data_IF_584880540968
#
_entry.id   IF_584880540968
#
_cell.length_a   1.000
_cell.length_b   1.000
_cell.length_c   1.000
_cell.angle_alpha   90.00
_cell.angle_beta   90.00
_cell.angle_gamma   90.00
#
_symmetry.space_group_name_H-M   'P 1'
#
loop_
_entity.id
_entity.type
_entity.pdbx_description
1 polymer ?
#
# COMPACT_ATOMS: atom_id res chain seq x y z
N UNK A 1 -49.54 -56.13 20.51
CA UNK A 1 -49.55 -56.33 21.78
C UNK A 1 -47.87 -56.48 22.55
N UNK A 2 -47.76 -56.06 23.34
CA UNK A 2 -46.03 -56.00 23.80
C UNK A 2 -45.09 -56.76 24.16
N UNK A 3 -44.44 -57.08 23.66
CA UNK A 3 -43.06 -58.01 23.99
C UNK A 3 -41.93 -56.94 24.48
N UNK A 4 -41.82 -57.11 25.75
CA UNK A 4 -40.71 -56.33 26.62
C UNK A 4 -39.87 -57.72 27.19
N UNK A 5 -38.38 -57.71 26.37
CA UNK A 5 -36.94 -58.54 26.74
C UNK A 5 -36.13 -56.80 27.58
N UNK A 6 -36.11 -56.83 28.93
CA UNK A 6 -34.65 -56.16 29.58
C UNK A 6 -33.39 -56.87 29.27
N UNK A 7 -32.37 -56.07 28.55
CA UNK A 7 -31.10 -56.63 29.23
C UNK A 7 -30.55 -55.55 29.64
N UNK A 8 -29.75 -55.71 30.53
CA UNK A 8 -29.00 -54.72 31.86
C UNK A 8 -28.00 -54.40 31.81
N UNK A 9 -27.12 -53.57 31.38
CA UNK A 9 -26.10 -53.00 31.51
C UNK A 9 -24.55 -53.90 30.62
N UNK A 10 -23.00 -52.95 30.33
CA UNK A 10 -22.71 -51.76 30.75
C UNK A 10 -22.08 -51.47 29.74
N UNK A 11 -21.27 -50.26 29.90
CA UNK A 11 -20.64 -49.39 28.93
C UNK A 11 -19.31 -49.36 28.56
N UNK A 12 -18.36 -49.48 27.94
CA UNK A 12 -17.67 -49.07 27.50
C UNK A 12 -17.18 -48.02 27.20
N UNK A 13 -16.61 -47.18 28.05
CA UNK A 13 -16.54 -45.43 27.51
C UNK A 13 -14.94 -45.98 27.34
N UNK A 14 -15.06 -45.61 25.99
CA UNK A 14 -13.52 -45.57 25.17
C UNK A 14 -13.73 -43.88 25.10
N UNK A 15 -12.84 -43.00 25.88
CA UNK A 15 -12.59 -41.31 25.69
C UNK A 15 -11.65 -41.54 25.15
N UNK A 16 -12.19 -40.84 23.38
CA UNK A 16 -11.63 -40.40 22.37
C UNK A 16 -11.51 -39.06 22.47
N UNK A 17 -11.28 -38.35 23.90
CA UNK A 17 -11.00 -37.04 23.76
C UNK A 17 -9.19 -36.49 22.79
N UNK A 18 -9.67 -36.53 22.13
CA UNK A 18 -9.01 -35.70 20.92
C UNK A 18 -8.90 -34.36 20.98
N UNK A 19 -8.03 -33.58 21.59
CA UNK A 19 -8.37 -32.22 21.86
C UNK A 19 -8.44 -31.87 20.59
N UNK A 20 -9.83 -31.30 20.76
CA UNK A 20 -10.21 -29.71 19.84
C UNK A 20 -10.06 -28.84 21.26
N UNK A 21 -8.18 -28.33 20.62
CA UNK A 21 -7.63 -27.36 21.01
C UNK A 21 -8.90 -26.23 20.52
N UNK A 22 -9.67 -25.36 21.19
CA UNK A 22 -10.37 -24.35 20.75
C UNK A 22 -9.02 -23.27 20.38
N UNK A 23 -9.02 -23.30 18.94
CA UNK A 23 -7.98 -21.99 18.33
C UNK A 23 -9.03 -20.82 19.10
N UNK A 24 -8.73 -20.36 19.98
CA UNK A 24 -9.58 -19.12 20.58
C UNK A 24 -9.62 -18.35 19.16
N UNK A 25 -10.67 -18.00 18.66
CA UNK A 25 -10.74 -16.97 17.46
C UNK A 25 -10.19 -15.48 17.80
N UNK A 26 -9.04 -15.34 17.10
CA UNK A 26 -7.90 -14.47 16.75
C UNK A 26 -8.99 -13.47 16.85
N UNK A 27 -9.23 -12.61 17.89
CA UNK A 27 -9.86 -11.12 17.55
C UNK A 27 -9.72 -10.32 16.80
N UNK A 28 -10.63 -10.29 15.84
CA UNK A 28 -10.04 -9.55 14.48
C UNK A 28 -10.14 -8.11 14.38
N UNK A 29 -8.67 -7.74 15.05
CA UNK A 29 -8.56 -6.67 15.26
C UNK A 29 -9.68 -5.32 14.66
N UNK A 30 -9.95 -4.28 15.29
CA UNK A 30 -11.03 -4.24 14.88
C UNK A 30 -10.38 -2.43 13.84
N UNK A 31 -11.19 -2.73 12.66
CA UNK A 31 -10.97 -1.60 11.51
C UNK A 31 -10.99 -0.35 12.36
N UNK A 32 -10.02 0.46 12.19
CA UNK A 32 -11.01 1.94 12.44
C UNK A 32 -10.51 2.61 11.34
N UNK A 33 -11.43 3.63 10.98
CA UNK A 33 -12.02 4.68 9.91
C UNK A 33 -12.36 6.15 10.53
N UNK A 34 -11.19 6.85 9.99
CA UNK A 34 -10.82 8.22 10.07
C UNK A 34 -10.80 9.29 8.96
N UNK A 35 -12.12 10.08 9.35
CA UNK A 35 -12.23 10.93 7.94
C UNK A 35 -11.07 11.96 8.30
N UNK A 36 -10.53 12.28 7.56
CA UNK A 36 -9.73 13.30 7.03
C UNK A 36 -9.97 14.58 6.00
N UNK A 37 -10.58 15.39 6.31
CA UNK A 37 -11.20 16.41 5.44
C UNK A 37 -9.41 17.29 5.27
N UNK A 38 -9.20 17.44 4.01
CA UNK A 38 -8.01 18.28 3.74
C UNK A 38 -8.56 19.90 3.18
N UNK A 39 -8.00 20.74 3.42
CA UNK A 39 -8.58 22.22 2.90
C UNK A 39 -6.92 22.68 2.88
N UNK A 40 -6.33 23.50 2.02
CA UNK A 40 -5.30 24.75 2.21
C UNK A 40 -4.93 24.82 4.02
N UNK A 41 -3.98 24.80 4.25
CA UNK A 41 -2.81 24.39 4.68
C UNK A 41 -3.52 23.53 6.63
N UNK A 42 -4.52 23.09 6.13
CA UNK A 42 -5.16 22.66 7.16
C UNK A 42 -5.79 21.11 6.82
N UNK A 43 -5.71 20.05 7.83
CA UNK A 43 -6.22 18.49 8.05
C UNK A 43 -7.16 18.63 9.44
N UNK A 44 -8.04 18.13 9.11
CA UNK A 44 -9.77 17.87 10.02
C UNK A 44 -9.73 16.39 9.80
N UNK A 45 -9.66 15.53 11.27
CA UNK A 45 -8.74 15.87 12.15
C UNK A 45 -7.34 16.45 11.87
N UNK A 46 -6.65 17.16 12.63
CA UNK A 46 -4.62 17.19 11.95
C UNK A 46 -4.33 16.16 13.18
N UNK A 47 -5.05 15.39 14.33
CA UNK A 47 -4.30 14.09 15.15
C UNK A 47 -5.29 13.28 15.50
N UNK A 48 -5.00 12.11 15.39
CA UNK A 48 -5.79 10.36 15.80
C UNK A 48 -4.78 10.11 16.39
N UNK A 49 -5.60 8.81 17.21
CA UNK A 49 -5.30 8.01 17.70
C UNK A 49 -5.62 6.58 17.14
N UNK A 50 -4.06 5.44 17.26
CA UNK A 50 -4.79 4.56 16.15
C UNK A 50 -3.39 3.08 17.36
N UNK A 51 -4.73 2.45 17.50
CA UNK A 51 -3.38 1.41 18.48
C UNK A 51 -2.60 0.22 17.74
N UNK A 52 -1.67 -0.27 17.67
CA UNK A 52 -0.41 -1.35 16.86
C UNK A 52 -1.34 -2.17 17.38
N UNK A 53 -1.65 -2.57 15.56
CA UNK A 53 -2.09 -3.85 14.90
C UNK A 53 -3.30 -3.40 14.20
N UNK A 54 -4.17 -2.56 14.37
CA UNK A 54 -5.27 -2.01 14.45
C UNK A 54 -5.08 -1.98 12.62
N UNK A 55 -6.40 -1.99 11.61
CA UNK A 55 -6.03 -2.25 10.40
C UNK A 55 -7.20 -1.19 9.98
N UNK A 56 -6.05 0.22 9.96
CA UNK A 56 -6.78 1.66 9.90
C UNK A 56 -6.95 2.18 8.45
N UNK A 57 -8.31 2.76 8.26
CA UNK A 57 -8.54 3.52 6.92
C UNK A 57 -8.70 4.83 7.01
N UNK A 58 -8.06 5.65 6.63
CA UNK A 58 -7.67 6.61 6.36
C UNK A 58 -8.78 7.44 4.99
N UNK A 59 -9.86 7.90 5.23
CA UNK A 59 -10.94 8.20 3.91
C UNK A 59 -10.59 9.80 4.08
N UNK A 60 -9.85 10.03 3.19
CA UNK A 60 -9.28 11.41 2.66
C UNK A 60 -10.34 11.74 1.69
N UNK A 61 -10.54 13.36 2.12
CA UNK A 61 -11.09 14.13 1.27
C UNK A 61 -10.57 15.42 0.86
N UNK A 62 -10.70 16.32 -0.43
CA UNK A 62 -10.25 17.35 -0.66
C UNK A 62 -11.43 17.93 -0.47
N UNK A 63 -11.53 18.73 0.19
CA UNK A 63 -12.83 19.82 0.67
C UNK A 63 -12.41 21.44 -0.38
N UNK A 64 -11.07 21.58 -0.93
CA UNK A 64 -10.64 22.83 -1.34
C UNK A 64 -11.08 22.52 -2.56
N UNK A 65 -12.06 23.79 -2.95
CA UNK A 65 -12.86 24.24 -4.47
C UNK A 65 -11.44 24.27 -5.38
N UNK A 66 -10.51 24.94 -5.06
CA UNK A 66 -9.42 25.13 -5.89
C UNK A 66 -8.28 24.39 -5.91
N UNK A 67 -7.88 23.91 -5.31
CA UNK A 67 -6.57 23.74 -4.84
C UNK A 67 -6.08 22.26 -4.54
N UNK A 68 -5.23 21.01 -4.84
CA UNK A 68 -4.48 20.21 -4.82
C UNK A 68 -4.09 19.93 -3.66
N UNK A 69 -3.96 18.92 -2.93
CA UNK A 69 -4.10 18.63 -1.48
C UNK A 69 -3.13 17.21 -1.27
N UNK A 70 -1.93 16.91 -0.82
CA UNK A 70 -1.63 15.56 -0.88
C UNK A 70 -1.36 15.53 0.99
N UNK A 71 -1.53 13.72 0.89
CA UNK A 71 -1.21 13.40 1.96
C UNK A 71 0.11 12.78 2.19
N UNK A 72 0.91 13.29 3.22
CA UNK A 72 2.26 12.75 3.25
C UNK A 72 2.56 12.39 4.66
N UNK A 73 3.46 11.16 4.95
CA UNK A 73 3.79 10.86 6.24
C UNK A 73 5.06 9.75 5.94
N UNK A 74 5.88 10.61 6.71
CA UNK A 74 7.02 9.24 6.80
C UNK A 74 6.35 8.17 7.61
N UNK A 75 5.74 7.84 8.44
CA UNK A 75 5.15 6.52 8.82
C UNK A 75 4.48 5.37 7.18
N UNK A 76 3.88 6.28 6.77
CA UNK A 76 3.60 5.78 5.36
C UNK A 76 4.57 4.83 4.17
N UNK A 77 5.71 5.44 4.60
CA UNK A 77 6.88 5.20 3.99
C UNK A 77 7.28 4.01 4.82
N UNK A 78 7.16 3.40 6.04
CA UNK A 78 7.52 2.28 7.07
C UNK A 78 6.64 0.96 7.41
N UNK A 79 5.40 1.15 6.56
CA UNK A 79 4.21 0.58 6.80
C UNK A 79 4.27 0.18 4.90
N UNK A 80 3.37 -1.32 4.66
CA UNK A 80 2.48 -1.45 3.50
C UNK A 80 1.87 -0.85 3.77
N UNK A 81 0.96 -0.02 2.45
CA UNK A 81 -0.50 0.49 2.60
C UNK A 81 -1.20 0.05 0.74
N UNK A 82 -2.52 0.29 1.05
CA UNK A 82 -2.95 0.30 -0.35
C UNK A 82 -3.76 1.49 -0.41
N UNK A 83 -4.27 1.77 -1.64
CA UNK A 83 -5.40 3.05 -1.39
C UNK A 83 -6.15 2.38 -2.82
N UNK A 84 -7.46 3.16 -2.58
CA UNK A 84 -8.13 3.24 -3.25
C UNK A 84 -9.07 4.71 -3.58
N UNK A 85 -9.75 4.78 -4.45
CA UNK A 85 -10.63 5.61 -4.68
C UNK A 85 -9.93 6.54 -6.28
N UNK A 86 -10.30 8.05 -5.88
CA UNK A 86 -9.41 9.06 -6.96
C UNK A 86 -8.31 9.59 -6.57
N UNK A 87 -7.13 9.32 -6.68
CA UNK A 87 -5.25 9.56 -6.22
C UNK A 87 -4.84 9.51 -7.33
N UNK A 88 -3.49 10.39 -6.82
CA UNK A 88 -2.32 10.57 -7.48
C UNK A 88 -1.57 9.60 -6.52
N UNK A 89 -0.72 9.07 -6.58
CA UNK A 89 0.37 8.29 -5.83
C UNK A 89 2.15 8.72 -6.17
N UNK A 90 2.69 9.10 -5.55
CA UNK A 90 4.37 8.95 -5.67
C UNK A 90 5.33 9.34 -4.60
N UNK A 91 6.25 9.25 -4.57
CA UNK A 91 7.45 9.42 -3.55
C UNK A 91 8.42 11.15 -3.89
N UNK A 92 8.32 11.74 -2.77
CA UNK A 92 9.16 13.07 -2.70
C UNK A 92 10.66 12.19 -2.93
N UNK A 93 11.28 13.52 -2.91
CA UNK A 93 12.68 13.03 -3.11
C UNK A 93 13.59 12.82 -1.82
N UNK A 94 13.31 13.08 -0.77
CA UNK A 94 13.69 12.23 0.44
C UNK A 94 13.16 11.42 1.29
N UNK A 95 12.20 10.45 0.04
CA UNK A 95 11.78 9.13 0.17
C UNK A 95 10.33 9.05 0.49
N UNK A 96 10.19 10.19 1.19
CA UNK A 96 8.61 10.30 1.55
C UNK A 96 7.44 9.78 0.74
N UNK A 97 6.49 8.49 0.96
CA UNK A 97 5.35 8.40 -0.08
C UNK A 97 4.31 9.25 0.56
N UNK A 98 3.25 9.44 -0.72
CA UNK A 98 2.18 10.32 -0.57
C UNK A 98 1.08 10.51 -1.65
N UNK A 99 0.06 11.42 -0.90
CA UNK A 99 -1.45 10.78 -1.58
C UNK A 99 -1.89 11.94 -2.34
N UNK A 100 -1.93 12.10 -3.53
CA UNK A 100 -2.37 13.38 -3.78
C UNK A 100 -4.08 13.64 -4.34
N UNK A 101 -4.90 14.42 -3.82
CA UNK A 101 -6.52 14.47 -4.45
C UNK A 101 -6.26 15.97 -5.20
N UNK A 102 -6.99 16.04 -6.21
CA UNK A 102 -7.71 17.20 -7.15
C UNK A 102 -8.76 17.74 -5.99
N UNK A 103 -9.42 18.59 -6.39
CA UNK A 103 -10.09 19.56 -5.95
C UNK A 103 -11.67 18.49 -5.42
N UNK A 104 -12.15 18.57 -4.65
CA UNK A 104 -13.05 17.53 -4.67
C UNK A 104 -13.28 15.85 -4.67
N UNK A 105 -11.82 15.08 -4.99
CA UNK A 105 -11.62 13.85 -4.82
C UNK A 105 -11.49 13.53 -3.47
N UNK A 106 -11.40 11.84 -3.27
CA UNK A 106 -12.05 11.73 -2.64
C UNK A 106 -10.98 10.00 -2.52
N UNK A 107 -10.07 9.58 -1.55
CA UNK A 107 -9.33 8.62 -1.54
C UNK A 107 -9.34 7.59 -0.06
N UNK A 108 -8.80 6.23 0.24
CA UNK A 108 -9.08 5.55 0.97
C UNK A 108 -7.41 5.03 1.47
N UNK A 109 -6.99 4.72 2.22
CA UNK A 109 -5.54 4.60 2.57
C UNK A 109 -5.89 3.74 3.55
N UNK A 110 -5.54 2.26 3.23
CA UNK A 110 -5.85 1.03 4.17
C UNK A 110 -4.12 0.23 4.92
N UNK A 111 -3.68 0.46 5.79
CA UNK A 111 -2.95 -0.01 6.41
C UNK A 111 -3.06 -0.96 7.89
N UNK A 112 -1.98 -1.50 8.00
CA UNK A 112 -2.47 -2.03 9.26
C UNK A 112 -1.31 -0.76 9.99
N UNK A 113 -1.79 -0.70 11.60
CA UNK A 113 -0.93 0.32 12.13
C UNK A 113 0.47 -0.44 12.87
N UNK A 114 1.45 -0.14 12.51
CA UNK A 114 2.97 -1.05 13.16
C UNK A 114 4.10 0.32 14.03
N UNK A 115 4.77 0.08 15.01
CA UNK A 115 5.82 0.31 15.56
C UNK A 115 4.90 1.77 16.43
N UNK A 116 5.50 2.07 17.35
CA UNK A 116 4.93 2.61 18.86
C UNK A 116 5.47 4.46 18.31
N UNK A 117 4.80 5.51 18.47
CA UNK A 117 5.11 6.75 18.41
C UNK A 117 4.25 7.74 18.16
N UNK A 118 5.13 8.63 17.62
CA UNK A 118 3.88 10.09 17.25
C UNK A 118 4.83 9.73 15.71
N UNK A 119 3.67 10.28 14.89
CA UNK A 119 4.26 10.37 13.37
C UNK A 119 3.63 11.40 13.10
N UNK A 120 4.32 12.43 12.16
CA UNK A 120 3.58 13.71 11.84
C UNK A 120 3.52 13.17 10.19
N UNK A 121 2.03 13.71 9.94
CA UNK A 121 1.60 14.66 8.50
C UNK A 121 1.36 15.56 8.01
N UNK A 122 2.10 15.83 6.28
CA UNK A 122 1.77 17.17 6.08
C UNK A 122 0.87 17.75 4.79
N UNK A 123 0.58 18.30 4.48
CA UNK A 123 0.48 18.92 3.24
C UNK A 123 1.64 19.26 2.33
N UNK A 124 2.55 19.28 1.33
CA UNK A 124 3.62 19.17 0.74
C UNK A 124 3.04 18.43 -0.77
N UNK A 125 3.06 19.73 -1.40
CA UNK A 125 3.22 19.26 -3.14
C UNK A 125 4.47 19.44 -3.35
N UNK A 126 5.57 19.16 -2.77
CA UNK A 126 6.56 18.67 -3.12
C UNK A 126 6.74 17.32 -3.99
N UNK A 127 5.92 16.59 -4.08
CA UNK A 127 5.73 15.33 -5.37
C UNK A 127 4.36 16.20 -6.40
N UNK A 128 3.90 16.94 -6.15
CA UNK A 128 3.43 17.55 -7.41
C UNK A 128 3.92 17.84 -8.42
N UNK A 129 5.21 18.15 -8.67
CA UNK A 129 6.07 18.50 -9.22
C UNK A 129 6.41 17.12 -10.39
N UNK A 130 6.60 15.91 -9.85
CA UNK A 130 6.75 14.17 -9.93
C UNK A 130 5.70 13.46 -10.10
N UNK A 131 4.76 14.51 -11.26
CA UNK A 131 3.23 13.52 -11.85
C UNK A 131 4.25 12.83 -13.11
N UNK A 132 4.26 11.58 -12.91
CA UNK A 132 4.74 10.81 -13.83
C UNK A 132 3.33 10.26 -13.83
N UNK A 133 2.35 11.14 -14.74
CA UNK A 133 1.65 10.74 -15.17
C UNK A 133 1.45 9.15 -15.92
N UNK A 134 1.59 7.71 -15.27
CA UNK A 134 1.73 6.32 -15.48
C UNK A 134 0.65 5.44 -14.82
N UNK A 135 -0.24 5.26 -15.34
CA UNK A 135 -1.53 4.53 -15.40
C UNK A 135 -0.54 3.38 -14.11
N UNK A 136 -1.04 2.77 -13.11
CA UNK A 136 -0.26 2.02 -11.97
C UNK A 136 -0.68 0.76 -12.92
N UNK A 137 -0.29 -0.11 -13.79
CA UNK A 137 -0.89 -1.39 -14.11
C UNK A 137 -0.69 -2.29 -12.93
N UNK A 138 -2.03 -2.93 -13.01
CA UNK A 138 -2.05 -4.12 -12.18
C UNK A 138 -0.89 -5.17 -11.81
N UNK A 139 -0.58 -5.55 -10.61
CA UNK A 139 0.77 -6.44 -10.44
C UNK A 139 1.03 -7.23 -11.73
N UNK A 140 0.38 -7.48 -12.43
CA UNK A 140 0.84 -8.88 -13.60
C UNK A 140 1.83 -8.29 -14.74
N UNK A 141 1.94 -7.14 -14.75
CA UNK A 141 2.91 -6.57 -15.82
C UNK A 141 4.22 -5.87 -15.79
N UNK A 142 5.15 -5.86 -14.89
CA UNK A 142 6.24 -5.42 -13.95
C UNK A 142 6.79 -6.64 -14.70
N UNK A 143 6.65 -8.03 -14.74
CA UNK A 143 7.32 -9.15 -15.09
C UNK A 143 8.08 -8.94 -16.76
N UNK A 144 7.17 -8.67 -17.44
CA UNK A 144 7.37 -8.20 -18.71
C UNK A 144 8.52 -7.73 -19.29
N UNK A 145 8.95 -6.68 -18.89
CA UNK A 145 9.87 -5.39 -19.31
C UNK A 145 11.55 -5.87 -18.69
N UNK A 146 11.34 -6.63 -17.66
CA UNK A 146 13.00 -6.61 -17.16
C UNK A 146 13.44 -7.75 -18.06
N UNK A 147 13.02 -8.42 -18.98
CA UNK A 147 13.68 -9.44 -19.67
C UNK A 147 14.33 -9.28 -20.70
N UNK A 148 13.68 -7.93 -21.77
CA UNK A 148 14.35 -7.12 -22.56
C UNK A 148 15.41 -6.56 -22.84
N UNK A 149 16.09 -5.98 -21.56
CA UNK A 149 16.73 -5.18 -21.24
C UNK A 149 18.53 -5.49 -21.17
N UNK A 150 18.72 -7.02 -21.33
CA UNK A 150 19.72 -7.71 -20.93
C UNK A 150 20.68 -7.92 -22.47
N UNK A 151 20.97 -7.42 -22.92
CA UNK A 151 21.74 -7.75 -23.99
C UNK A 151 23.30 -7.94 -23.82
N UNK A 152 24.04 -8.54 -24.27
CA UNK A 152 25.42 -8.82 -23.96
C UNK A 152 26.53 -7.38 -24.38
N UNK A 153 27.04 -6.82 -23.84
CA UNK A 153 27.98 -6.29 -24.85
C UNK A 153 29.73 -6.83 -24.96
N UNK A 154 30.08 -6.79 -25.65
CA UNK A 154 31.44 -7.01 -26.00
C UNK A 154 31.79 -6.66 -27.72
N UNK A 155 32.99 -6.01 -28.35
CA UNK A 155 33.88 -5.52 -27.81
C UNK A 155 34.94 -4.71 -28.88
N UNK A 156 35.77 -4.11 -29.07
CA UNK A 156 36.20 -3.00 -29.63
C UNK A 156 37.48 -3.68 -30.77
N UNK A 157 37.64 -3.20 -31.55
CA UNK A 157 39.08 -2.78 -32.55
C UNK A 157 38.83 -2.44 -34.08
N UNK A 158 39.58 -1.50 -34.36
CA UNK A 158 41.18 -1.03 -35.28
C UNK A 158 40.94 -1.00 -36.36
N UNK A 159 41.54 -0.10 -36.72
CA UNK A 159 42.43 -0.31 -38.36
C UNK A 159 41.89 0.57 -39.47
N UNK A 160 42.38 2.04 -39.99
CA UNK A 160 42.97 2.60 -41.15
C UNK A 160 42.28 2.25 -42.43
N UNK A 161 42.32 3.75 -42.88
CA UNK A 161 42.77 4.08 -43.94
C UNK A 161 42.28 6.00 -43.97
N UNK A 162 43.36 6.51 -44.40
CA UNK A 162 43.01 7.93 -44.95
C UNK A 162 43.33 7.33 -46.64
N UNK A 163 42.77 8.06 -47.65
CA UNK A 163 43.48 8.85 -48.74
C UNK A 163 42.59 9.67 -49.18
N UNK A 164 42.68 11.52 -49.53
CA UNK A 164 42.54 11.83 -50.66
C UNK A 164 42.04 13.19 -50.48
N UNK A 165 42.61 14.05 -49.84
CA UNK A 165 42.71 15.74 -50.45
C UNK A 165 42.68 15.86 -52.10
N UNK A 166 42.24 17.16 -52.73
CA UNK A 166 42.58 18.65 -52.34
C UNK A 166 41.39 19.27 -52.53
N UNK A 167 41.47 20.79 -51.56
CA UNK A 167 41.85 21.80 -51.55
C UNK A 167 41.43 22.67 -52.99
N UNK A 168 40.49 24.15 -52.51
CA UNK A 168 41.36 25.03 -52.96
C UNK A 168 40.01 26.07 -52.98
N UNK A 169 40.69 27.44 -51.60
CA UNK A 169 40.27 28.39 -51.33
C UNK A 169 38.77 28.65 -51.39
#
# INVERSE_FOLDING_TARGET
>A
MRVRFQILAVPVIAALLFGVGAASPATAKTARVINIAMSSYKFEPNLFFVNEGDTVVLQLENIDKQRPHAFNSPYLSQVNFTVSGQFVQGVTPDGTKYVRLEPGQKAEITFVAQGRGQYGFICSLAGAGYSVAGRVPSGDEVDRRNVRSRGPAAVAGREDRVPGRPNHI
#
